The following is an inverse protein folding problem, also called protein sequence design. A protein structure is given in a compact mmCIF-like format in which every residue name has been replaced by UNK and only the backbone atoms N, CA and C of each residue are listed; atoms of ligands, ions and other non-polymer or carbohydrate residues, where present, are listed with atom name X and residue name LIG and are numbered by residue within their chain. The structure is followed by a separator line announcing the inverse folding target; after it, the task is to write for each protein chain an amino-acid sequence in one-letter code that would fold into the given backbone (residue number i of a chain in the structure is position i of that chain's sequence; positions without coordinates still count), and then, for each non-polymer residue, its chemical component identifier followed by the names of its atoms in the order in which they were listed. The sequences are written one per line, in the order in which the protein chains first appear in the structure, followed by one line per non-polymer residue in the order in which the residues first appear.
data_IF_533196550157
#
_entry.id   IF_533196550157
#
_cell.length_a   1.000
_cell.length_b   1.000
_cell.length_c   1.000
_cell.angle_alpha   90.00
_cell.angle_beta   90.00
_cell.angle_gamma   90.00
#
_symmetry.space_group_name_H-M   'P 1'
#
loop_
_entity.id
_entity.type
_entity.pdbx_description
1 polymer ?
#
# COMPACT_ATOMS: atom_id res chain seq x y z
N UNK A 1 4.28 -17.41 9.04
CA UNK A 1 3.30 -16.06 8.91
C UNK A 1 3.95 -15.17 8.39
N UNK A 2 2.70 -14.40 7.30
CA UNK A 2 3.32 -12.96 6.71
C UNK A 2 3.25 -12.12 7.41
N UNK A 3 3.66 -10.82 7.33
CA UNK A 3 3.66 -9.73 8.16
C UNK A 3 2.88 -8.80 7.40
N UNK A 4 1.98 -7.93 7.77
CA UNK A 4 1.43 -7.16 7.10
C UNK A 4 1.94 -6.00 7.24
N UNK A 5 2.64 -5.20 5.85
CA UNK A 5 3.42 -3.62 5.98
C UNK A 5 1.97 -2.64 5.22
N UNK A 6 1.84 -1.62 6.37
CA UNK A 6 1.16 -0.91 5.60
C UNK A 6 1.89 0.38 5.42
N UNK A 7 2.30 0.76 3.65
CA UNK A 7 3.07 1.72 3.21
C UNK A 7 2.01 3.33 2.79
N UNK A 8 2.60 4.02 3.38
CA UNK A 8 2.07 5.39 2.38
C UNK A 8 3.16 6.02 1.68
N UNK A 9 2.28 6.61 0.29
CA UNK A 9 3.04 7.10 -0.82
C UNK A 9 3.84 6.45 -1.94
N UNK A 10 3.08 5.12 -1.42
CA UNK A 10 3.66 4.22 -2.64
C UNK A 10 3.15 4.65 -4.10
N UNK A 11 2.42 5.57 -4.47
CA UNK A 11 2.51 6.50 -5.98
C UNK A 11 3.47 7.33 -6.23
N UNK A 12 4.15 7.92 -5.17
CA UNK A 12 5.10 8.66 -5.30
C UNK A 12 6.76 7.65 -5.84
N UNK A 13 7.53 8.45 -6.46
CA UNK A 13 8.64 7.93 -6.68
C UNK A 13 9.62 6.83 -5.63
N UNK A 14 9.84 7.58 -4.28
CA UNK A 14 10.59 6.42 -3.57
C UNK A 14 9.50 5.44 -2.96
N UNK A 15 7.99 6.23 -2.83
CA UNK A 15 7.53 4.96 -2.24
C UNK A 15 7.38 3.82 -3.14
N UNK A 16 6.97 3.98 -4.48
CA UNK A 16 6.79 3.06 -5.44
C UNK A 16 8.06 2.49 -5.64
N UNK A 17 9.20 2.39 -5.26
CA UNK A 17 10.79 1.77 -5.41
C UNK A 17 10.28 0.90 -3.80
N UNK A 18 10.28 1.51 -2.99
CA UNK A 18 9.85 0.90 -1.75
C UNK A 18 8.75 -0.32 -1.64
N UNK A 19 7.70 -0.29 -2.29
CA UNK A 19 6.86 -1.11 -2.93
C UNK A 19 7.18 -2.56 -3.45
N UNK A 20 7.95 -2.26 -4.65
CA UNK A 20 8.53 -3.28 -5.58
C UNK A 20 9.32 -3.76 -4.64
N UNK A 21 9.86 -3.20 -4.27
CA UNK A 21 11.04 -4.25 -2.59
C UNK A 21 10.21 -5.10 -2.27
N UNK A 22 9.80 -4.74 -1.62
CA UNK A 22 8.49 -5.28 -0.57
C UNK A 22 8.30 -6.99 -1.17
N UNK A 23 7.42 -6.20 -2.69
CA UNK A 23 6.68 -7.45 -3.52
C UNK A 23 7.80 -8.29 -3.88
N UNK A 24 8.54 -8.41 -3.63
CA UNK A 24 9.94 -9.15 -3.99
C UNK A 24 9.94 -10.63 -2.81
N UNK A 25 9.47 -10.39 -1.69
CA UNK A 25 9.08 -11.61 -0.34
C UNK A 25 7.81 -11.82 -0.43
N UNK A 26 6.96 -12.06 -1.77
CA UNK A 26 5.65 -12.24 -0.82
C UNK A 26 5.12 -13.24 -0.06
N UNK A 27 6.50 -14.39 0.33
CA UNK A 27 6.11 -15.10 1.23
C UNK A 27 6.30 -14.87 2.93
N UNK A 28 6.74 -13.63 2.72
CA UNK A 28 7.45 -12.56 4.17
C UNK A 28 6.44 -11.55 4.53
N UNK A 29 5.58 -11.18 3.32
CA UNK A 29 4.97 -9.82 3.12
C UNK A 29 3.59 -9.86 2.82
N UNK A 30 2.80 -9.50 3.59
CA UNK A 30 1.46 -8.81 2.76
C UNK A 30 1.29 -7.36 2.56
N UNK A 31 1.14 -6.78 2.02
CA UNK A 31 1.87 -5.62 0.89
C UNK A 31 0.36 -4.89 1.39
N UNK A 32 -0.26 -3.65 2.56
CA UNK A 32 -1.28 -3.06 2.52
C UNK A 32 -0.85 -0.90 1.97
N UNK A 33 -1.10 -0.99 0.99
CA UNK A 33 -0.66 0.37 0.49
C UNK A 33 -2.15 1.16 0.69
N UNK A 34 -2.24 2.89 0.77
CA UNK A 34 -2.93 3.90 0.81
C UNK A 34 -2.60 4.46 -0.73
N UNK A 35 -3.57 4.91 -1.12
CA UNK A 35 -3.08 5.54 -2.59
C UNK A 35 -4.68 6.16 -2.62
N UNK A 36 -4.66 7.42 -3.20
CA UNK A 36 -5.83 8.34 -3.73
C UNK A 36 -6.47 7.71 -4.67
N UNK A 37 -8.01 7.75 -4.89
CA UNK A 37 -8.81 7.00 -5.83
C UNK A 37 -8.73 7.95 -7.40
N UNK A 38 -7.76 8.72 -7.54
CA UNK A 38 -7.56 9.55 -8.73
C UNK A 38 -7.00 8.21 -10.25
N UNK A 39 -7.97 8.63 -11.23
CA UNK A 39 -7.58 7.93 -12.19
C UNK A 39 -6.18 7.14 -12.53
N UNK A 40 -4.91 7.94 -12.58
CA UNK A 40 -3.69 7.91 -12.43
C UNK A 40 -3.29 7.23 -11.77
N UNK A 41 -3.61 7.49 -10.47
CA UNK A 41 -3.20 6.27 -9.32
C UNK A 41 -4.13 4.77 -9.93
N UNK A 42 -5.21 4.83 -10.47
CA UNK A 42 -5.72 3.66 -10.53
C UNK A 42 -5.27 2.82 -11.67
N UNK A 43 -5.23 3.50 -12.38
CA UNK A 43 -3.95 3.29 -14.32
C UNK A 43 -2.67 2.91 -13.35
N UNK A 44 -1.98 2.61 -12.84
CA UNK A 44 -0.49 2.58 -12.23
C UNK A 44 -0.57 1.38 -11.36
N UNK A 45 -1.37 1.89 -10.68
CA UNK A 45 -1.74 0.59 -9.55
C UNK A 45 -2.30 -0.65 -9.96
N UNK A 46 -2.86 -0.72 -11.38
CA UNK A 46 -3.51 -2.05 -11.87
C UNK A 46 -3.13 -3.23 -12.33
N UNK A 47 -1.77 -3.23 -12.89
CA UNK A 47 -0.66 -4.34 -12.72
C UNK A 47 -0.40 -5.10 -11.30
N UNK A 48 -0.52 -4.14 -10.36
CA UNK A 48 -0.13 -4.54 -9.19
C UNK A 48 -1.42 -4.97 -8.10
N UNK A 49 -2.63 -4.96 -8.65
CA UNK A 49 -3.90 -5.39 -7.75
C UNK A 49 -4.43 -6.77 -7.41
N UNK A 50 -3.63 -7.54 -8.05
CA UNK A 50 -3.75 -8.82 -7.63
C UNK A 50 -2.20 -9.02 -6.29
N UNK A 51 -1.15 -8.31 -6.46
CA UNK A 51 -0.25 -8.58 -5.63
C UNK A 51 -0.50 -7.55 -4.17
N UNK A 52 -1.16 -6.95 -4.26
CA UNK A 52 -1.38 -5.90 -2.87
C UNK A 52 -2.88 -5.14 -2.57
N UNK A 53 -2.79 -5.05 -1.18
CA UNK A 53 -4.01 -4.88 -0.97
C UNK A 53 -4.14 -2.87 -1.04
N UNK A 54 -5.15 -2.40 -1.71
CA UNK A 54 -5.26 -1.00 -2.00
C UNK A 54 -6.69 -1.02 -1.10
N UNK A 55 -5.64 0.41 -0.07
CA UNK A 55 -6.79 1.18 0.52
C UNK A 55 -6.90 2.61 -0.17
N UNK A 56 -7.77 2.68 -0.80
CA UNK A 56 -8.82 4.00 -1.22
C UNK A 56 -8.70 4.83 -0.29
N UNK A 57 -7.94 5.96 -0.29
CA UNK A 57 -8.33 7.10 0.88
C UNK A 57 -7.01 8.10 0.58
N UNK A 58 -7.12 9.01 1.13
CA UNK A 58 -6.31 10.42 1.70
C UNK A 58 -5.86 10.32 3.02
N UNK A 59 -4.69 10.60 3.13
CA UNK A 59 -3.64 10.70 3.88
C UNK A 59 -4.07 11.65 4.80
N UNK A 60 -4.97 12.69 4.77
CA UNK A 60 -5.76 13.82 5.68
C UNK A 60 -6.68 13.34 6.18
N UNK A 61 -7.43 11.90 5.67
CA UNK A 61 -8.35 11.32 6.85
C UNK A 61 -8.11 9.93 7.79
N UNK A 62 -8.52 10.86 8.62
CA UNK A 62 -8.01 10.15 9.57
C UNK A 62 -8.96 8.01 10.26
N UNK A 63 -10.03 8.60 9.57
CA UNK A 63 -10.86 7.11 9.11
C UNK A 63 -9.69 6.11 7.82
N UNK A 64 -9.01 6.89 6.85
CA UNK A 64 -8.17 6.35 6.18
C UNK A 64 -7.26 5.59 6.46
N UNK A 65 -6.35 6.32 7.13
CA UNK A 65 -5.85 6.28 7.81
C UNK A 65 -5.75 4.62 9.12
N UNK A 66 -6.65 4.94 9.74
CA UNK A 66 -7.08 3.98 10.45
C UNK A 66 -7.25 2.69 10.30
N UNK A 67 -8.12 2.76 8.32
CA UNK A 67 -8.66 1.23 8.30
C UNK A 67 -6.84 0.87 7.90
N UNK A 68 -6.13 1.84 7.08
CA UNK A 68 -4.44 1.01 6.70
C UNK A 68 -4.06 0.42 8.06
N UNK A 69 -4.23 1.03 9.25
CA UNK A 69 -3.45 0.35 10.02
C UNK A 69 -3.71 -0.13 10.92
N UNK A 70 -5.08 -0.64 10.66
CA UNK A 70 -5.38 -1.81 11.61
C UNK A 70 -4.98 -2.98 10.91
N UNK A 71 -4.38 -3.55 11.65
CA UNK A 71 -3.75 -4.86 11.78
C UNK A 71 -2.57 -5.31 10.93
N UNK A 72 -2.03 -3.91 11.03
CA UNK A 72 -0.95 -3.99 10.24
C UNK A 72 0.05 -3.96 11.42
N UNK A 73 1.03 -4.79 10.68
CA UNK A 73 2.85 -5.19 11.66
C UNK A 73 3.77 -4.34 11.79
N UNK A 74 3.78 -3.42 10.63
CA UNK A 74 4.63 -2.67 10.24
C UNK A 74 3.70 -1.41 9.42
N UNK A 75 4.26 -0.15 10.11
CA UNK A 75 3.96 0.95 8.85
C UNK A 75 4.61 2.13 8.53
N UNK A 76 4.75 1.77 7.26
CA UNK A 76 5.99 2.74 6.81
C UNK A 76 5.57 4.33 5.82
#
# INVERSE_FOLDING_TARGET
MKKTVFLTGATGTMGYAGMTEILRYPEKYHLRILARPSKKNKEKLAPLADKVEIVWGDLTNYNDILRGVTGADIVL
#
